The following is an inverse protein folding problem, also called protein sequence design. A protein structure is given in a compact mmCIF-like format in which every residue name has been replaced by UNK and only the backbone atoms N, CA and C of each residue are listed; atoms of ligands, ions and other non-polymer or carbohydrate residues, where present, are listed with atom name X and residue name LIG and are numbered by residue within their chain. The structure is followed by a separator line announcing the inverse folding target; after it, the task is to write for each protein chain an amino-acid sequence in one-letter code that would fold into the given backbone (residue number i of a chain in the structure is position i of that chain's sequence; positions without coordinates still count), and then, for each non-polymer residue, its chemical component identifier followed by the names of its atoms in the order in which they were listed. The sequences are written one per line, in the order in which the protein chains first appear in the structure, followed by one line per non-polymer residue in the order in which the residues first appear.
data_IF_067039578616
#
_entry.id   IF_067039578616
#
_cell.length_a   1.000
_cell.length_b   1.000
_cell.length_c   1.000
_cell.angle_alpha   90.00
_cell.angle_beta   90.00
_cell.angle_gamma   90.00
#
_symmetry.space_group_name_H-M   'P 1'
#
loop_
_entity.id
_entity.type
_entity.pdbx_description
1 polymer ?
#
# COMPACT_ATOMS: atom_id res chain seq x y z
N UNK A 1 -45.42 -4.19 -26.06
CA UNK A 1 -44.42 -4.01 -24.52
C UNK A 1 -44.99 -5.25 -23.57
N UNK A 2 -43.43 -5.97 -23.83
CA UNK A 2 -43.23 -7.13 -22.82
C UNK A 2 -43.18 -6.98 -21.16
N UNK A 3 -43.89 -7.05 -20.42
CA UNK A 3 -43.80 -6.43 -19.07
C UNK A 3 -43.54 -7.93 -18.39
N UNK A 4 -42.18 -8.21 -18.12
CA UNK A 4 -41.77 -9.47 -17.25
C UNK A 4 -42.02 -9.00 -15.86
N UNK A 5 -42.74 -9.29 -14.88
CA UNK A 5 -42.54 -9.14 -13.69
C UNK A 5 -41.95 -10.57 -12.60
N UNK A 6 -40.88 -10.26 -12.38
CA UNK A 6 -40.26 -11.32 -11.48
C UNK A 6 -39.80 -11.18 -10.02
N UNK A 7 -40.96 -11.93 -9.51
CA UNK A 7 -41.02 -11.73 -7.77
C UNK A 7 -39.54 -11.56 -7.25
N UNK A 8 -39.49 -10.38 -6.68
CA UNK A 8 -38.28 -10.40 -5.39
C UNK A 8 -37.32 -11.25 -4.80
N UNK A 9 -38.33 -12.45 -4.48
CA UNK A 9 -38.01 -13.26 -3.60
C UNK A 9 -36.65 -14.53 -4.14
N UNK A 10 -36.79 -14.92 -5.30
CA UNK A 10 -36.11 -14.72 -5.97
C UNK A 10 -34.91 -14.70 -7.02
N UNK A 11 -34.81 -13.23 -6.67
CA UNK A 11 -33.82 -12.29 -6.87
C UNK A 11 -32.93 -12.56 -6.12
N UNK A 12 -31.72 -13.63 -6.87
CA UNK A 12 -30.77 -13.28 -5.65
C UNK A 12 -29.75 -11.57 -5.58
N UNK A 13 -30.04 -11.64 -4.34
CA UNK A 13 -29.31 -9.78 -4.20
C UNK A 13 -27.93 -9.79 -4.89
N UNK A 14 -28.38 -9.29 -5.80
CA UNK A 14 -27.53 -8.33 -6.62
C UNK A 14 -27.57 -7.30 -5.09
N UNK A 15 -26.48 -6.97 -4.71
CA UNK A 15 -26.36 -5.91 -3.97
C UNK A 15 -25.62 -5.08 -5.47
N UNK A 16 -26.29 -3.85 -5.35
CA UNK A 16 -25.90 -2.69 -6.25
C UNK A 16 -24.54 -2.14 -5.93
N UNK A 17 -23.42 -2.90 -6.79
CA UNK A 17 -21.98 -2.85 -6.33
C UNK A 17 -21.09 -3.26 -6.44
N UNK A 18 -21.54 -5.12 -5.91
CA UNK A 18 -20.90 -6.20 -5.98
C UNK A 18 -20.28 -5.73 -7.82
N UNK A 19 -18.92 -5.61 -8.27
CA UNK A 19 -18.27 -5.94 -9.25
C UNK A 19 -18.25 -7.06 -9.05
N UNK A 20 -18.58 -7.38 -10.14
CA UNK A 20 -18.39 -8.94 -10.49
C UNK A 20 -16.90 -9.06 -10.64
N UNK A 21 -15.99 -10.68 -9.18
CA UNK A 21 -14.94 -10.69 -9.60
C UNK A 21 -14.03 -10.63 -10.70
N UNK A 22 -14.87 -11.39 -11.53
CA UNK A 22 -13.89 -11.35 -12.63
C UNK A 22 -13.77 -10.06 -13.80
N UNK A 23 -14.25 -8.97 -12.94
CA UNK A 23 -13.92 -7.81 -13.43
C UNK A 23 -12.89 -6.95 -12.67
N UNK A 24 -12.66 -7.69 -11.79
CA UNK A 24 -11.36 -6.92 -11.08
C UNK A 24 -10.06 -6.99 -12.33
N UNK A 25 -9.07 -5.95 -12.16
CA UNK A 25 -8.10 -6.07 -13.23
C UNK A 25 -6.84 -6.17 -12.09
N UNK A 26 -5.91 -7.13 -12.16
CA UNK A 26 -4.76 -6.93 -11.78
C UNK A 26 -4.08 -6.21 -11.51
N UNK A 27 -4.46 -5.12 -12.38
CA UNK A 27 -3.74 -3.92 -13.20
C UNK A 27 -2.42 -4.47 -13.44
N UNK A 28 -2.04 -3.18 -14.33
CA UNK A 28 -0.85 -3.63 -15.37
C UNK A 28 0.56 -4.20 -14.47
N UNK A 29 1.79 -4.49 -15.10
CA UNK A 29 2.77 -4.91 -14.58
C UNK A 29 3.45 -3.61 -14.43
N UNK A 30 3.96 -3.35 -13.06
CA UNK A 30 4.78 -1.89 -13.08
C UNK A 30 5.57 -1.88 -12.26
N UNK A 31 6.89 -1.10 -11.94
CA UNK A 31 8.08 -0.79 -11.28
C UNK A 31 8.06 0.97 -11.25
N UNK A 32 7.91 1.05 -9.76
CA UNK A 32 8.23 2.76 -9.54
C UNK A 32 9.32 2.71 -8.42
N UNK A 33 10.29 3.81 -8.81
CA UNK A 33 10.78 4.12 -6.71
C UNK A 33 10.28 5.94 -6.88
N UNK A 34 9.99 5.77 -5.58
CA UNK A 34 10.05 7.35 -5.40
C UNK A 34 11.05 7.68 -4.20
N UNK A 35 11.91 8.54 -4.39
CA UNK A 35 12.78 9.39 -3.43
C UNK A 35 12.23 10.59 -3.08
N UNK A 36 12.54 10.93 -2.12
CA UNK A 36 12.33 12.25 -0.99
C UNK A 36 13.29 12.74 -0.66
N UNK A 37 13.92 13.93 -0.57
CA UNK A 37 15.41 14.55 0.20
C UNK A 37 15.07 15.48 1.00
N UNK A 38 15.41 15.68 1.96
CA UNK A 38 15.33 16.81 2.72
C UNK A 38 16.48 17.30 3.95
N UNK A 39 16.50 18.82 3.97
CA UNK A 39 17.73 19.06 5.15
C UNK A 39 16.94 19.83 5.84
N UNK A 40 17.67 20.07 6.88
CA UNK A 40 17.00 20.81 7.79
C UNK A 40 18.59 21.61 8.33
N UNK A 41 18.81 23.19 8.55
CA UNK A 41 19.85 23.52 8.84
C UNK A 41 19.01 25.00 9.80
N UNK A 42 19.74 24.42 11.34
CA UNK A 42 19.69 25.20 12.06
C UNK A 42 20.57 25.50 12.83
N UNK A 43 20.45 26.75 13.13
CA UNK A 43 21.61 27.64 14.24
C UNK A 43 20.77 28.05 15.31
N UNK A 44 21.83 27.37 16.35
CA UNK A 44 20.93 28.47 17.81
C UNK A 44 22.16 28.34 18.46
N UNK A 45 22.31 29.74 19.04
CA UNK A 45 23.51 30.44 20.18
C UNK A 45 24.87 29.42 19.92
N UNK A 46 25.42 29.71 18.21
CA UNK A 46 26.53 29.34 18.27
C UNK A 46 26.67 27.86 17.65
N UNK A 47 25.86 27.11 18.05
CA UNK A 47 25.55 25.90 17.60
C UNK A 47 25.00 25.38 15.90
N UNK A 48 25.62 24.89 15.08
CA UNK A 48 24.70 24.47 13.78
C UNK A 48 24.80 23.14 14.01
N UNK A 49 23.36 22.90 14.10
CA UNK A 49 23.15 21.81 13.84
C UNK A 49 22.44 21.09 12.23
N UNK A 50 23.00 20.72 11.62
CA UNK A 50 22.37 20.10 10.04
C UNK A 50 22.12 18.57 10.07
N UNK A 51 20.70 18.51 10.02
CA UNK A 51 19.78 17.23 10.01
C UNK A 51 19.23 16.60 8.41
N UNK A 52 20.33 16.65 7.86
CA UNK A 52 19.82 15.87 6.37
C UNK A 52 18.89 14.00 6.46
N UNK A 53 17.90 14.06 5.81
CA UNK A 53 17.15 13.22 5.56
C UNK A 53 16.92 12.96 4.00
N UNK A 54 16.85 11.67 4.21
CA UNK A 54 16.31 10.64 2.40
C UNK A 54 15.18 9.81 2.71
N UNK A 55 14.25 9.65 2.04
CA UNK A 55 13.30 8.72 2.13
C UNK A 55 13.58 7.96 0.71
N UNK A 56 13.14 6.92 0.26
CA UNK A 56 13.36 5.63 -0.66
C UNK A 56 12.29 4.70 -0.62
N UNK A 57 10.97 5.18 -1.28
CA UNK A 57 9.92 3.89 -1.15
C UNK A 57 10.18 3.60 -3.33
N UNK A 58 10.05 1.81 -2.77
CA UNK A 58 9.99 1.45 -4.17
C UNK A 58 9.00 0.66 -4.09
N UNK A 59 8.66 0.04 -5.23
CA UNK A 59 7.84 -0.73 -5.48
C UNK A 59 7.84 -1.26 -7.02
N UNK A 60 6.62 -2.28 -6.66
CA UNK A 60 6.43 -3.41 -8.02
C UNK A 60 5.10 -4.08 -7.88
N UNK A 61 4.49 -4.05 -9.08
CA UNK A 61 3.11 -5.09 -9.22
C UNK A 61 3.50 -5.50 -10.29
N UNK A 62 2.75 -7.04 -9.85
CA UNK A 62 3.42 -8.13 -11.15
C UNK A 62 2.26 -8.96 -10.75
N UNK A 63 0.77 -9.02 -11.80
CA UNK A 63 -0.48 -9.53 -11.14
C UNK A 63 -1.00 -9.51 -9.75
N UNK A 64 -1.28 -10.24 -9.48
CA UNK A 64 -1.88 -10.19 -8.12
C UNK A 64 -1.03 -9.87 -6.88
N UNK A 65 0.64 -9.82 -7.34
CA UNK A 65 1.85 -9.26 -6.48
C UNK A 65 2.45 -8.01 -6.63
N UNK A 66 2.38 -7.34 -5.37
CA UNK A 66 2.78 -6.21 -4.55
C UNK A 66 4.10 -6.28 -3.90
N UNK A 67 5.27 -6.02 -4.36
CA UNK A 67 6.01 -5.65 -3.61
C UNK A 67 6.18 -4.40 -3.64
N UNK A 68 5.81 -3.95 -1.70
CA UNK A 68 6.86 -2.53 -1.36
C UNK A 68 8.12 -2.81 -0.43
N UNK A 69 8.84 -1.71 -1.00
CA UNK A 69 10.02 -1.36 0.11
C UNK A 69 10.45 -0.35 0.50
N UNK A 70 10.61 0.44 1.80
CA UNK A 70 10.77 1.68 2.27
C UNK A 70 11.83 1.74 3.08
N UNK A 71 12.96 2.72 3.02
CA UNK A 71 14.23 2.60 3.38
C UNK A 71 14.35 4.21 3.72
N UNK A 72 14.80 5.03 4.77
CA UNK A 72 15.15 6.16 4.93
C UNK A 72 16.28 5.78 5.34
N UNK A 73 17.28 7.51 5.01
CA UNK A 73 18.11 7.14 5.02
C UNK A 73 18.55 8.83 6.41
N UNK A 74 19.51 9.00 7.36
CA UNK A 74 19.69 10.24 8.20
C UNK A 74 21.31 10.01 8.48
N UNK A 75 21.39 11.92 7.86
CA UNK A 75 23.06 11.92 7.98
C UNK A 75 23.73 11.52 9.36
N UNK A 76 22.70 10.98 10.38
CA UNK A 76 23.68 10.54 11.61
C UNK A 76 23.17 9.24 11.93
N UNK A 77 22.22 8.53 11.51
CA UNK A 77 21.66 7.03 11.66
C UNK A 77 22.18 6.23 10.64
N UNK A 78 22.49 6.71 9.40
CA UNK A 78 22.90 6.21 8.01
C UNK A 78 21.64 5.40 7.42
N UNK A 79 21.67 4.52 7.16
CA UNK A 79 20.59 3.60 5.96
C UNK A 79 19.84 2.73 7.26
N UNK A 80 18.66 2.84 7.04
CA UNK A 80 17.85 1.80 7.73
C UNK A 80 16.31 1.83 7.21
N UNK A 81 16.52 0.75 6.96
CA UNK A 81 15.50 0.06 6.26
C UNK A 81 14.14 -0.11 7.07
N UNK A 82 13.25 0.52 6.63
CA UNK A 82 11.95 0.99 6.96
C UNK A 82 11.06 -0.61 7.86
N UNK A 83 10.62 -0.70 6.03
CA UNK A 83 9.78 -1.78 5.78
C UNK A 83 10.02 -2.29 4.73
N UNK A 84 9.93 -4.06 4.50
CA UNK A 84 9.65 -4.08 3.28
C UNK A 84 8.47 -5.17 3.54
N UNK A 85 7.54 -5.69 2.46
CA UNK A 85 6.20 -6.23 2.68
C UNK A 85 5.50 -6.44 0.46
N UNK A 86 5.27 -7.78 0.95
CA UNK A 86 4.85 -8.54 -0.36
C UNK A 86 3.44 -9.26 0.44
N UNK A 87 2.64 -8.26 -0.58
CA UNK A 87 1.10 -8.00 -0.50
C UNK A 87 0.29 -9.23 -1.90
N UNK A 88 -0.37 -10.12 -1.72
CA UNK A 88 -0.91 -10.68 -2.61
C UNK A 88 -2.24 -10.85 -2.57
N UNK A 89 -3.26 -10.07 -3.66
CA UNK A 89 -4.75 -10.28 -3.67
C UNK A 89 -4.70 -11.67 -4.07
N UNK A 90 -5.52 -12.19 -3.14
CA UNK A 90 -6.71 -13.86 -3.94
C UNK A 90 -7.63 -13.18 -4.01
N UNK A 91 -8.04 -12.85 -5.47
CA UNK A 91 -9.43 -12.92 -5.93
C UNK A 91 -10.61 -14.01 -5.14
N UNK A 92 -9.88 -15.12 -5.59
CA UNK A 92 -11.12 -16.27 -5.00
C UNK A 92 -11.19 -16.56 -3.98
N UNK A 93 -10.84 -15.70 -2.56
CA UNK A 93 -11.36 -15.80 -1.41
C UNK A 93 -11.26 -14.30 -0.86
N UNK A 94 -11.82 -13.52 -1.71
CA UNK A 94 -11.71 -11.79 -1.64
C UNK A 94 -10.75 -11.87 -0.40
N UNK A 95 -9.79 -12.03 -0.05
CA UNK A 95 -8.93 -11.86 0.98
C UNK A 95 -7.56 -11.40 0.33
N UNK A 96 -6.88 -10.38 1.40
CA UNK A 96 -5.60 -10.16 1.00
C UNK A 96 -4.10 -10.96 2.16
N UNK A 97 -3.29 -11.66 1.17
CA UNK A 97 -2.41 -11.94 1.91
C UNK A 97 -1.14 -11.16 1.87
N UNK A 98 -0.52 -10.52 3.36
CA UNK A 98 0.46 -9.38 3.01
C UNK A 98 1.46 -10.65 4.22
N UNK A 99 2.83 -10.17 3.79
CA UNK A 99 3.83 -10.88 4.00
C UNK A 99 5.15 -10.42 4.45
N UNK A 100 5.98 -9.66 5.36
CA UNK A 100 7.06 -9.21 5.46
C UNK A 100 7.69 -8.07 6.98
N UNK A 101 8.15 -7.44 6.91
CA UNK A 101 8.74 -6.52 7.52
C UNK A 101 7.66 -5.53 7.74
N UNK A 102 6.36 -5.67 8.38
CA UNK A 102 5.87 -4.49 8.61
C UNK A 102 5.56 -4.54 9.96
N UNK A 103 6.19 -2.97 10.90
CA UNK A 103 4.99 -3.27 12.33
C UNK A 103 4.27 -3.52 12.18
N UNK A 104 4.11 -4.51 13.07
CA UNK A 104 2.50 -4.40 13.62
C UNK A 104 1.90 -3.83 13.86
N UNK A 105 0.32 -3.70 13.12
CA UNK A 105 -0.50 -2.59 13.13
C UNK A 105 -1.11 -2.79 14.55
N UNK A 106 -0.18 -2.13 15.57
CA UNK A 106 -0.23 -2.20 17.07
C UNK A 106 -1.64 -1.23 16.93
N UNK A 107 -2.90 -1.97 16.92
CA UNK A 107 -3.58 -1.32 17.50
C UNK A 107 -3.87 -1.51 19.22
N UNK A 108 -3.26 -0.51 19.29
CA UNK A 108 -3.77 -0.11 20.50
C UNK A 108 -5.26 0.67 20.49
N UNK A 109 -6.52 -0.57 20.54
CA UNK A 109 -7.54 0.01 21.34
C UNK A 109 -7.38 0.74 22.40
N UNK A 110 -7.66 2.10 22.29
CA UNK A 110 -7.71 3.40 23.16
C UNK A 110 -8.78 2.85 24.46
#
# INVERSE_FOLDING_TARGET
MLQLRIPQIYRDRQISGESNPASWDDGIPALWASYYVSGSHQQSNGASNVSNWASLNSGMNIGPWRVRNSSNWGSDTGWQSVNTTLERDIKRLRSQFQLGQTYTNGETVR
#
